data_IF_389329383844
#
_entry.id   IF_389329383844
#
_cell.length_a   1.000
_cell.length_b   1.000
_cell.length_c   1.000
_cell.angle_alpha   90.00
_cell.angle_beta   90.00
_cell.angle_gamma   90.00
#
_symmetry.space_group_name_H-M   'P 1'
#
loop_
_entity.id
_entity.type
_entity.pdbx_description
1 polymer ?
#
# COMPACT_ATOMS: atom_id res chain seq x y z
N UNK A 1 18.11 10.19 10.16
CA UNK A 1 17.60 9.73 8.82
C UNK A 1 16.35 8.28 9.13
N UNK A 2 15.03 8.52 8.43
CA UNK A 2 14.84 7.20 8.23
C UNK A 2 14.18 6.76 6.72
N UNK A 3 13.94 5.18 6.75
CA UNK A 3 13.75 4.70 5.22
C UNK A 3 12.10 5.67 4.88
N UNK A 4 11.55 6.02 5.19
CA UNK A 4 9.94 6.65 4.98
C UNK A 4 9.66 7.90 6.11
N UNK A 5 8.99 8.95 5.53
CA UNK A 5 9.15 10.38 5.93
C UNK A 5 7.35 10.22 6.98
N UNK A 6 6.62 9.22 6.86
CA UNK A 6 6.08 8.99 8.36
C UNK A 6 6.79 8.54 9.76
N UNK A 7 8.07 7.91 9.61
CA UNK A 7 9.14 7.74 10.80
C UNK A 7 9.83 9.45 11.47
N UNK A 8 9.27 10.97 10.47
CA UNK A 8 9.60 11.86 11.24
C UNK A 8 8.32 12.48 11.55
N UNK A 9 7.34 11.98 11.31
CA UNK A 9 5.84 12.69 11.76
C UNK A 9 5.61 11.86 13.41
N UNK A 10 6.04 10.98 13.24
CA UNK A 10 6.35 9.80 14.97
C UNK A 10 7.25 10.79 16.17
N UNK A 11 8.45 11.44 15.43
CA UNK A 11 9.34 12.80 16.01
C UNK A 11 9.19 13.70 16.00
N UNK A 12 7.95 14.46 15.33
CA UNK A 12 7.87 15.89 15.29
C UNK A 12 9.38 16.32 14.31
N UNK A 13 9.87 15.71 13.79
CA UNK A 13 11.04 16.03 12.53
C UNK A 13 10.49 16.70 11.15
N UNK A 14 10.93 17.27 10.60
CA UNK A 14 10.64 18.02 9.54
C UNK A 14 11.66 17.31 8.26
N UNK A 15 10.80 16.79 7.31
CA UNK A 15 11.70 16.19 5.85
C UNK A 15 12.49 17.09 5.81
N UNK A 16 13.38 17.16 4.74
CA UNK A 16 14.27 18.01 4.20
C UNK A 16 14.70 17.59 2.97
N UNK A 17 14.72 16.57 2.56
CA UNK A 17 14.99 15.50 1.29
C UNK A 17 15.73 14.74 1.05
N UNK A 18 14.84 13.86 0.41
CA UNK A 18 15.79 12.38 -0.06
C UNK A 18 17.51 12.28 -0.34
N UNK A 19 18.17 11.20 0.10
CA UNK A 19 19.02 11.35 -0.34
C UNK A 19 19.59 10.58 -1.69
N UNK A 20 20.36 11.70 -2.26
CA UNK A 20 20.49 11.51 -4.03
C UNK A 20 21.25 10.15 -4.07
N UNK A 21 20.99 9.97 -5.41
CA UNK A 21 22.25 8.65 -5.94
C UNK A 21 23.59 8.95 -6.30
N UNK A 22 24.30 8.08 -5.74
CA UNK A 22 25.54 8.54 -5.54
C UNK A 22 25.86 9.50 -4.18
N UNK A 23 25.17 9.80 -3.43
CA UNK A 23 25.37 11.29 -2.96
C UNK A 23 25.90 10.79 -1.19
N UNK A 24 26.85 11.33 -0.62
CA UNK A 24 27.27 10.85 0.88
C UNK A 24 26.21 12.78 1.34
N UNK A 25 25.64 12.20 2.56
CA UNK A 25 25.10 13.46 3.35
C UNK A 25 26.53 13.07 5.05
N UNK A 26 26.97 14.08 5.46
CA UNK A 26 27.90 14.20 6.30
C UNK A 26 27.11 14.97 7.72
N UNK A 27 26.82 14.93 9.05
CA UNK A 27 26.41 15.53 9.51
C UNK A 27 26.75 15.30 10.66
N UNK A 28 27.77 16.62 11.08
CA UNK A 28 28.49 16.82 12.24
C UNK A 28 27.92 18.59 13.10
N UNK A 29 28.72 18.90 14.25
CA UNK A 29 29.07 19.71 14.57
C UNK A 29 28.87 21.19 13.82
N UNK A 30 29.26 21.10 12.46
CA UNK A 30 29.22 22.21 11.50
C UNK A 30 28.03 22.59 10.70
N UNK A 31 26.90 21.23 11.03
CA UNK A 31 25.76 21.32 10.74
C UNK A 31 25.60 20.05 9.34
N UNK A 32 24.68 20.33 8.48
CA UNK A 32 24.30 18.76 7.18
C UNK A 32 25.02 19.45 5.89
N UNK A 33 25.84 18.86 5.50
CA UNK A 33 26.90 18.83 4.41
C UNK A 33 26.35 17.94 3.27
N UNK A 34 26.21 18.05 1.63
CA UNK A 34 25.76 17.33 0.75
C UNK A 34 27.11 17.31 -0.06
N UNK A 35 27.57 15.79 -0.33
CA UNK A 35 28.47 15.98 -1.41
C UNK A 35 28.07 14.88 -2.10
N UNK A 36 27.94 14.89 -3.68
CA UNK A 36 28.21 14.11 -4.83
C UNK A 36 29.50 13.32 -4.71
N UNK A 37 29.44 11.73 -4.62
CA UNK A 37 30.85 11.21 -4.77
C UNK A 37 30.64 10.86 -6.17
N UNK A 38 29.49 10.30 -7.12
CA UNK A 38 29.79 9.63 -8.15
C UNK A 38 28.25 9.97 -9.03
N UNK A 39 28.57 10.39 -10.05
CA UNK A 39 27.46 11.01 -11.40
C UNK A 39 26.27 9.78 -11.18
N UNK A 40 25.36 10.30 -10.59
CA UNK A 40 23.75 10.16 -10.59
C UNK A 40 23.38 8.98 -11.77
N UNK A 41 22.73 7.85 -11.75
CA UNK A 41 21.89 7.43 -13.13
C UNK A 41 20.81 7.01 -13.17
N UNK A 42 19.94 6.64 -14.38
CA UNK A 42 18.44 6.99 -14.07
C UNK A 42 17.97 6.42 -12.78
N UNK A 43 16.96 7.20 -12.50
CA UNK A 43 16.03 6.38 -11.53
C UNK A 43 15.12 5.30 -12.05
N UNK A 44 15.05 3.87 -11.42
CA UNK A 44 14.28 2.97 -11.96
C UNK A 44 13.74 2.44 -10.87
N UNK A 45 12.36 3.64 -9.96
CA UNK A 45 12.04 3.22 -8.73
C UNK A 45 11.02 1.87 -8.95
N UNK A 46 10.97 0.87 -7.87
CA UNK A 46 9.92 0.03 -7.89
C UNK A 46 8.90 0.41 -7.60
N UNK A 47 7.62 -0.28 -8.38
CA UNK A 47 6.17 0.02 -8.37
C UNK A 47 5.29 -0.55 -7.37
N UNK A 48 6.29 -1.68 -6.71
CA UNK A 48 6.10 -1.97 -5.49
C UNK A 48 5.97 -1.64 -4.04
N UNK A 49 7.08 -0.39 -4.34
CA UNK A 49 6.90 0.35 -2.96
C UNK A 49 5.63 1.87 -2.67
N UNK A 50 5.16 1.83 -3.87
CA UNK A 50 3.89 2.25 -4.22
C UNK A 50 2.26 1.27 -3.85
N UNK A 51 2.87 0.09 -4.47
CA UNK A 51 1.66 -0.61 -3.95
C UNK A 51 1.34 -1.34 -2.56
N UNK A 52 2.58 -1.57 -2.37
CA UNK A 52 2.47 -2.80 -0.96
C UNK A 52 3.37 -2.20 0.11
N UNK A 53 4.90 -1.72 -0.30
CA UNK A 53 5.80 -2.03 0.91
C UNK A 53 5.82 -0.62 1.53
N UNK A 54 5.89 0.70 0.83
CA UNK A 54 5.48 2.03 1.63
C UNK A 54 4.32 2.31 2.76
N UNK A 55 4.32 2.86 3.70
CA UNK A 55 3.05 3.50 4.76
C UNK A 55 2.31 4.40 3.35
N UNK A 56 1.10 4.03 3.45
CA UNK A 56 0.25 4.80 2.72
C UNK A 56 0.53 6.75 3.60
N UNK A 57 0.45 6.93 4.35
CA UNK A 57 1.03 8.14 4.67
C UNK A 57 2.53 8.26 4.54
N UNK A 58 3.58 7.92 3.99
CA UNK A 58 4.64 7.86 3.72
C UNK A 58 4.94 9.06 1.99
N UNK A 59 5.06 9.76 1.71
CA UNK A 59 6.27 10.61 0.84
C UNK A 59 7.28 9.87 0.40
N UNK A 60 6.79 9.07 -0.96
CA UNK A 60 8.70 8.17 -1.69
C UNK A 60 8.63 8.76 -2.98
N UNK A 61 9.85 8.83 -3.19
CA UNK A 61 10.32 8.80 -4.67
C UNK A 61 10.30 10.22 -4.72
N UNK A 62 10.23 11.31 -3.95
CA UNK A 62 10.02 12.61 -3.79
C UNK A 62 8.76 13.50 -4.60
N UNK A 63 7.61 12.14 -4.34
CA UNK A 63 6.34 12.82 -4.92
C UNK A 63 5.65 13.88 -4.48
N UNK A 64 4.99 14.60 -4.97
CA UNK A 64 4.38 16.14 -3.69
C UNK A 64 3.06 15.63 -3.03
N UNK A 65 2.95 13.93 -3.03
CA UNK A 65 1.75 13.35 -2.14
C UNK A 65 1.99 12.42 -1.85
N UNK A 66 0.98 12.18 -0.44
CA UNK A 66 1.50 10.81 0.30
C UNK A 66 0.73 9.88 -0.83
N UNK A 67 1.83 8.83 -0.35
CA UNK A 67 1.39 6.79 -0.69
C UNK A 67 0.05 6.74 -1.56
N UNK A 68 -1.43 7.32 -0.40
CA UNK A 68 -2.32 6.74 -0.32
C UNK A 68 -3.59 7.31 -1.58
N UNK A 69 -3.13 8.89 -1.76
CA UNK A 69 -3.54 9.78 -2.82
C UNK A 69 -2.84 8.92 -3.95
N UNK A 70 -1.71 8.15 -4.58
CA UNK A 70 -1.30 7.33 -5.31
C UNK A 70 -1.77 6.71 -5.55
N UNK A 71 -2.24 5.54 -4.58
CA UNK A 71 -2.83 4.28 -4.52
C UNK A 71 -4.61 4.46 -4.83
N UNK A 72 -4.96 5.75 -4.60
CA UNK A 72 -6.52 5.87 -5.21
C UNK A 72 -6.53 5.91 -6.44
N UNK A 73 -5.91 7.04 -6.47
CA UNK A 73 -5.22 7.27 -8.18
C UNK A 73 -5.53 5.48 -9.06
N UNK A 74 -4.36 4.37 -8.72
CA UNK A 74 -4.14 3.48 -9.00
C UNK A 74 -5.47 2.82 -8.88
N UNK A 75 -6.74 2.75 -8.06
CA UNK A 75 -7.81 2.49 -8.00
C UNK A 75 -9.10 2.92 -8.89
N UNK A 76 -8.66 4.24 -9.38
CA UNK A 76 -9.87 4.96 -10.49
C UNK A 76 -8.83 4.18 -11.71
N UNK A 77 -8.11 4.20 -11.88
CA UNK A 77 -7.70 4.10 -13.43
C UNK A 77 -7.89 2.16 -14.07
N UNK A 78 -7.74 1.32 -12.73
CA UNK A 78 -8.66 0.20 -12.55
C UNK A 78 -9.96 -0.16 -12.37
N UNK A 79 -10.26 0.84 -12.56
CA UNK A 79 -11.75 1.08 -13.20
C UNK A 79 -12.08 1.52 -14.36
N UNK A 80 -11.27 2.44 -14.97
CA UNK A 80 -10.83 2.80 -16.50
C UNK A 80 -10.91 1.83 -17.13
N UNK A 81 -9.74 0.69 -16.70
CA UNK A 81 -9.23 -0.09 -17.29
C UNK A 81 -10.37 -1.39 -17.58
N UNK A 82 -10.95 -1.52 -16.74
CA UNK A 82 -11.81 -2.80 -16.03
C UNK A 82 -13.09 -2.19 -15.67
N UNK A 83 -13.81 -1.65 -16.38
CA UNK A 83 -15.47 -1.65 -15.79
C UNK A 83 -16.52 -2.81 -14.98
N UNK A 84 -16.07 -2.71 -14.17
CA UNK A 84 -16.88 -4.33 -13.34
C UNK A 84 -18.74 -3.35 -13.06
N UNK A 85 -19.81 -4.68 -13.56
CA UNK A 85 -20.65 -4.04 -12.78
C UNK A 85 -21.21 -4.93 -11.78
N UNK A 86 -21.28 -4.69 -9.92
CA UNK A 86 -20.87 -4.87 -8.70
C UNK A 86 -22.23 -4.42 -7.96
N UNK A 87 -22.40 -4.61 -7.03
CA UNK A 87 -23.13 -3.87 -6.00
C UNK A 87 -22.29 -3.33 -4.69
N UNK A 88 -20.91 -3.35 -4.51
CA UNK A 88 -20.07 -3.09 -3.62
C UNK A 88 -18.94 -3.66 -3.92
N UNK A 89 -17.53 -2.65 -3.41
CA UNK A 89 -16.60 -2.86 -3.69
C UNK A 89 -15.54 -2.99 -2.13
N UNK A 90 -14.81 -4.03 -1.94
CA UNK A 90 -14.43 -4.36 -0.71
C UNK A 90 -13.03 -4.14 -0.87
N UNK A 91 -12.28 -3.96 -0.28
CA UNK A 91 -11.14 -4.16 -0.07
C UNK A 91 -10.61 -5.60 0.52
N UNK A 92 -9.34 -5.99 0.27
CA UNK A 92 -8.41 -6.92 1.36
C UNK A 92 -7.68 -6.07 1.89
N UNK A 93 -8.12 -6.20 3.08
CA UNK A 93 -7.13 -5.19 4.31
C UNK A 93 -5.54 -5.06 4.71
N UNK A 94 -4.76 -4.41 4.95
CA UNK A 94 -5.08 -2.92 5.17
C UNK A 94 -4.22 -2.42 3.74
N UNK A 95 -3.65 -2.88 2.94
CA UNK A 95 -2.86 -2.32 1.53
C UNK A 95 -3.96 -2.33 0.58
N UNK A 96 -4.62 -2.70 0.32
CA UNK A 96 -5.87 -2.29 -0.72
C UNK A 96 -6.94 -1.56 -0.29
N UNK A 97 -7.13 -0.55 0.94
CA UNK A 97 -8.32 0.36 0.93
C UNK A 97 -8.38 1.60 0.70
N UNK A 98 -7.10 2.31 0.04
CA UNK A 98 -6.62 3.27 -0.68
C UNK A 98 -6.90 3.28 -1.86
N UNK A 99 -6.75 2.00 -2.82
CA UNK A 99 -6.62 1.33 -3.89
C UNK A 99 -8.51 1.18 -4.01
N UNK A 100 -9.27 0.21 -3.36
CA UNK A 100 -10.83 0.26 -2.93
C UNK A 100 -11.45 1.59 -3.67
N UNK A 101 -11.15 2.30 -2.55
CA UNK A 101 -11.76 3.50 -2.33
C UNK A 101 -11.30 4.19 -3.86
N UNK A 102 -9.90 4.39 -4.99
CA UNK A 102 -10.39 4.90 -5.49
C UNK A 102 -11.43 4.18 -6.96
N UNK A 103 -11.21 3.36 -6.51
CA UNK A 103 -12.52 2.39 -7.58
C UNK A 103 -13.77 2.59 -7.17
N UNK A 104 -14.22 2.59 -6.32
CA UNK A 104 -14.82 3.10 -5.75
C UNK A 104 -16.10 4.65 -5.57
N UNK A 105 -15.02 5.81 -5.99
CA UNK A 105 -14.92 6.90 -5.98
C UNK A 105 -15.13 7.17 -7.80
N UNK A 106 -14.39 6.63 -8.67
CA UNK A 106 -15.08 5.98 -10.16
C UNK A 106 -16.09 5.52 -10.24
N UNK A 107 -16.11 4.44 -9.57
CA UNK A 107 -17.28 3.34 -10.58
C UNK A 107 -18.64 4.05 -10.02
N UNK A 108 -18.78 4.98 -8.72
CA UNK A 108 -19.91 5.05 -8.04
C UNK A 108 -20.57 4.01 -7.34
N UNK A 109 -19.95 2.78 -7.10
CA UNK A 109 -20.22 1.78 -6.45
C UNK A 109 -20.08 1.94 -5.29
N UNK A 110 -20.55 1.85 -4.14
CA UNK A 110 -20.24 1.80 -3.14
C UNK A 110 -19.12 0.84 -2.32
N UNK A 111 -18.18 1.70 -1.23
CA UNK A 111 -16.95 1.09 -0.66
C UNK A 111 -17.84 0.50 0.59
N UNK A 112 -17.04 -0.59 1.02
CA UNK A 112 -17.88 -1.42 1.85
C UNK A 112 -16.33 -2.05 2.79
N UNK A 113 -16.28 -2.50 4.15
CA UNK A 113 -15.62 -3.37 4.53
C UNK A 113 -16.14 -4.76 4.89
N UNK A 114 -16.32 -5.63 3.60
CA UNK A 114 -16.57 -6.94 3.49
C UNK A 114 -15.49 -8.31 4.34
N UNK A 115 -14.24 -7.42 4.41
CA UNK A 115 -13.47 -8.29 5.12
C UNK A 115 -13.07 -7.71 6.31
N UNK A 116 -12.96 -8.46 7.38
CA UNK A 116 -12.34 -7.76 8.86
C UNK A 116 -11.19 -8.35 8.89
N UNK A 117 -9.91 -7.58 9.22
CA UNK A 117 -8.62 -8.11 9.23
C UNK A 117 -8.56 -8.73 10.70
N UNK A 118 -8.33 -9.51 11.24
CA UNK A 118 -7.26 -9.93 12.28
C UNK A 118 -6.00 -9.61 12.66
N UNK A 119 -5.89 -8.55 13.90
CA UNK A 119 -4.85 -7.79 14.42
C UNK A 119 -3.89 -8.52 14.79
N UNK A 120 -4.60 -9.87 15.91
CA UNK A 120 -3.48 -10.32 16.35
C UNK A 120 -2.96 -11.54 15.82
N UNK A 121 -3.04 -11.54 14.18
CA UNK A 121 -2.61 -12.74 13.11
C UNK A 121 -1.34 -12.04 12.34
N UNK A 122 0.07 -12.48 12.34
CA UNK A 122 0.96 -12.07 11.23
C UNK A 122 0.82 -12.42 9.78
N UNK A 123 2.09 -12.02 9.79
CA UNK A 123 2.09 -12.39 8.03
C UNK A 123 2.00 -14.52 8.11
N UNK A 124 1.08 -14.19 6.80
CA UNK A 124 0.95 -15.69 6.80
C UNK A 124 1.85 -16.41 5.31
N UNK A 125 2.68 -15.55 4.75
CA UNK A 125 3.69 -16.18 3.27
C UNK A 125 4.85 -16.78 4.23
N UNK A 126 5.22 -16.67 4.92
CA UNK A 126 6.24 -17.49 5.57
C UNK A 126 6.32 -19.09 6.34
N UNK A 127 4.68 -19.49 6.48
CA UNK A 127 4.56 -20.70 6.35
C UNK A 127 4.93 -21.44 5.67
N UNK A 128 5.50 -22.68 5.84
CA UNK A 128 6.34 -23.83 5.06
C UNK A 128 5.19 -24.60 3.95
N UNK A 129 3.82 -24.85 4.85
CA UNK A 129 2.93 -25.99 4.04
C UNK A 129 1.90 -25.00 3.49
N UNK A 130 1.38 -25.44 2.13
CA UNK A 130 -0.69 -24.99 2.17
C UNK A 130 -1.05 -24.74 3.02
N UNK A 131 -1.34 -26.08 3.59
CA UNK A 131 -2.49 -26.42 4.90
C UNK A 131 -2.18 -25.33 5.88
N UNK A 132 -1.46 -24.78 6.02
CA UNK A 132 -1.12 -24.47 7.30
C UNK A 132 -1.37 -22.81 6.38
N UNK A 133 -0.77 -22.13 5.52
CA UNK A 133 -1.14 -20.88 4.83
C UNK A 133 -2.18 -20.91 4.55
N UNK A 134 -3.63 -21.69 4.15
CA UNK A 134 -4.71 -21.57 3.90
C UNK A 134 -5.61 -21.51 5.61
N UNK A 135 -5.32 -22.07 6.55
CA UNK A 135 -5.83 -22.34 7.95
C UNK A 135 -5.46 -21.33 8.84
N UNK A 136 -4.44 -20.42 8.29
CA UNK A 136 -4.05 -18.87 8.71
C UNK A 136 -4.77 -17.59 8.47
N UNK A 137 -4.83 -18.11 6.47
CA UNK A 137 -5.70 -16.84 5.90
C UNK A 137 -6.89 -17.02 6.35
N UNK A 138 -7.85 -17.75 6.56
CA UNK A 138 -9.19 -18.02 7.08
C UNK A 138 -9.44 -17.50 8.26
N UNK A 139 -8.21 -17.82 8.95
CA UNK A 139 -8.24 -16.67 10.83
C UNK A 139 -7.28 -15.01 10.56
N UNK A 140 -6.93 -14.79 9.52
CA UNK A 140 -6.76 -13.42 9.30
C UNK A 140 -7.72 -12.30 8.59
N UNK A 141 -8.37 -13.19 7.83
CA UNK A 141 -9.46 -12.48 7.20
C UNK A 141 -11.11 -12.97 7.18
N UNK A 142 -11.73 -12.14 8.12
CA UNK A 142 -12.88 -12.86 8.56
C UNK A 142 -13.95 -12.34 7.67
N UNK A 143 -14.91 -13.06 7.05
CA UNK A 143 -16.10 -12.26 5.48
C UNK A 143 -17.18 -11.64 7.27
N UNK A 144 -17.36 -10.39 6.65
CA UNK A 144 -18.44 -9.47 7.20
C UNK A 144 -19.61 -10.10 6.43
N UNK A 145 -20.70 -11.40 6.55
CA UNK A 145 -21.64 -11.54 6.11
C UNK A 145 -23.04 -10.75 5.96
N UNK A 146 -22.92 -10.16 7.01
CA UNK A 146 -24.21 -9.12 7.11
C UNK A 146 -24.01 -8.04 5.63
N UNK A 147 -22.98 -8.18 5.49
CA UNK A 147 -22.29 -7.04 4.67
C UNK A 147 -22.17 -7.65 3.34
N UNK A 148 -21.77 -8.87 2.83
CA UNK A 148 -21.39 -9.78 1.64
C UNK A 148 -22.51 -10.29 1.09
N UNK A 149 -23.42 -10.91 2.18
CA UNK A 149 -23.85 -12.17 1.49
C UNK A 149 -25.54 -11.47 0.79
N UNK A 150 -25.26 -12.63 -0.46
CA UNK A 150 -26.02 -12.06 -1.84
C UNK A 150 -26.11 -10.79 -2.51
N UNK A 151 -24.56 -10.27 -1.95
CA UNK A 151 -23.91 -8.94 -3.05
C UNK A 151 -22.92 -9.87 -4.03
N UNK A 152 -22.97 -9.03 -5.26
CA UNK A 152 -22.12 -9.13 -6.40
C UNK A 152 -21.09 -8.24 -5.88
N UNK A 153 -19.41 -8.55 -6.00
CA UNK A 153 -18.45 -7.91 -5.20
C UNK A 153 -17.51 -7.64 -5.74
N UNK A 154 -16.98 -6.73 -6.40
CA UNK A 154 -15.39 -5.95 -6.78
C UNK A 154 -14.63 -6.41 -5.50
N UNK A 155 -13.70 -7.36 -5.34
CA UNK A 155 -12.65 -7.30 -4.46
C UNK A 155 -11.44 -6.99 -5.03
N UNK A 156 -10.76 -6.00 -4.48
CA UNK A 156 -9.74 -5.14 -4.47
C UNK A 156 -8.32 -5.50 -3.94
N UNK A 157 -7.40 -6.36 -4.41
CA UNK A 157 -5.85 -6.67 -3.54
C UNK A 157 -4.62 -6.09 -4.44
N UNK A 158 -3.63 -5.86 -3.87
CA UNK A 158 -2.63 -5.11 -3.78
C UNK A 158 -1.80 -5.88 -5.22
N UNK A 159 -1.85 -7.60 -4.82
CA UNK A 159 -1.02 -8.28 -5.61
C UNK A 159 -2.20 -9.63 -5.80
N UNK A 160 -2.04 -10.03 -7.09
CA UNK A 160 -2.30 -11.53 -7.14
C UNK A 160 -0.77 -12.73 -6.92
N UNK A 161 -0.71 -13.33 -5.64
CA UNK A 161 0.40 -13.91 -5.93
C UNK A 161 0.19 -15.55 -6.23
N UNK A 162 -0.72 -16.33 -5.42
CA UNK A 162 -1.34 -17.58 -5.50
C UNK A 162 -2.60 -17.61 -5.42
N UNK A 163 -3.35 -16.31 -5.25
CA UNK A 163 -4.58 -16.49 -5.70
C UNK A 163 -5.52 -16.67 -4.19
N UNK A 164 -4.91 -17.39 -3.01
CA UNK A 164 -5.50 -17.37 -1.52
C UNK A 164 -6.09 -16.94 -1.05
N UNK A 165 -6.28 -16.02 -1.13
CA UNK A 165 -6.85 -14.98 -0.06
C UNK A 165 -8.36 -14.93 -1.05
N UNK A 166 -8.56 -14.85 -2.46
CA UNK A 166 -9.40 -14.63 -3.15
C UNK A 166 -10.88 -15.55 -2.73
#
# INVERSE_FOLDING_TARGET
MASETAAFDAVNAKYIGEVGRGELIIVDKNGLRRKQLYQPEESLPCVFEHIYFSRPDSIIFGSPVANSVIRREFGRQLYRIHPTKADIVVPVPDSSNDAALGYSDESRIPFEFGLIRSHYIGRTFIEPTQTLRDSKIVRKFNPNRAVIDGKRIVLVDDSIVRGSTM
#
